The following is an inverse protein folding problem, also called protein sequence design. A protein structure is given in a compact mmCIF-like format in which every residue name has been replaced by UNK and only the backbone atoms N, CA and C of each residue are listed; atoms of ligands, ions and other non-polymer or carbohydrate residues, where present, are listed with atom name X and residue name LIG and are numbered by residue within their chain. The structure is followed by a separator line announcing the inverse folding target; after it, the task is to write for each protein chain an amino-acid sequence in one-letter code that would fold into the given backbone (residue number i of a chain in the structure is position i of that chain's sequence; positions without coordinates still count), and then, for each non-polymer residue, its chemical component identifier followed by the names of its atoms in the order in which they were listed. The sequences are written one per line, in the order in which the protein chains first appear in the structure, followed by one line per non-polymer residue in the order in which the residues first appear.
data_IF_617131669957
#
_entry.id   IF_617131669957
#
_cell.length_a   1.000
_cell.length_b   1.000
_cell.length_c   1.000
_cell.angle_alpha   90.00
_cell.angle_beta   90.00
_cell.angle_gamma   90.00
#
_symmetry.space_group_name_H-M   'P 1'
#
loop_
_entity.id
_entity.type
_entity.pdbx_description
1 polymer ?
#
# COMPACT_ATOMS: atom_id res chain seq x y z
N UNK A 1 0.55 11.13 18.11
CA UNK A 1 0.45 9.74 17.70
C UNK A 1 0.83 9.21 16.47
N UNK A 2 1.67 8.10 16.38
CA UNK A 2 2.21 8.16 14.59
C UNK A 2 1.06 6.77 14.26
N UNK A 3 0.61 7.06 12.93
CA UNK A 3 -0.72 6.70 12.10
C UNK A 3 0.02 6.08 10.92
N UNK A 4 0.34 4.82 10.34
CA UNK A 4 0.12 4.21 9.39
C UNK A 4 -1.05 3.75 8.64
N UNK A 5 -1.61 4.49 7.40
CA UNK A 5 -2.52 4.55 6.39
C UNK A 5 -2.04 3.80 5.33
N UNK A 6 -2.85 2.66 5.02
CA UNK A 6 -2.70 2.12 3.32
C UNK A 6 -3.72 2.58 2.71
N UNK A 7 -2.60 3.20 1.26
CA UNK A 7 -3.05 3.64 1.10
C UNK A 7 -2.76 3.34 -0.37
N UNK A 8 -2.68 3.20 -1.84
CA UNK A 8 -2.38 3.12 -3.07
C UNK A 8 -2.92 4.63 -3.88
N UNK A 9 -1.74 5.04 -4.53
CA UNK A 9 -1.57 6.16 -5.27
C UNK A 9 -0.87 5.85 -6.48
N UNK A 10 -1.14 6.31 -7.54
CA UNK A 10 -0.02 6.04 -8.90
C UNK A 10 1.37 6.57 -8.48
N UNK A 11 2.47 5.53 -8.88
CA UNK A 11 3.94 6.26 -7.88
C UNK A 11 4.22 6.30 -7.12
N UNK A 12 3.08 6.36 -5.77
CA UNK A 12 3.50 6.79 -4.69
C UNK A 12 3.19 5.08 -3.80
N UNK A 13 4.53 5.09 -2.64
CA UNK A 13 4.78 4.17 -2.17
C UNK A 13 3.43 3.73 -0.85
N UNK A 14 3.11 2.45 -0.78
CA UNK A 14 1.94 2.62 0.09
C UNK A 14 1.53 2.65 1.46
N UNK A 15 2.44 2.85 1.92
CA UNK A 15 2.57 3.33 3.16
C UNK A 15 2.44 4.97 3.85
N UNK A 16 1.47 5.12 3.97
CA UNK A 16 1.34 6.77 4.26
C UNK A 16 1.74 7.09 6.14
N UNK A 17 2.63 7.85 6.25
CA UNK A 17 2.84 8.26 8.00
C UNK A 17 2.44 9.18 8.38
N UNK A 18 1.38 9.19 9.06
CA UNK A 18 0.91 10.28 9.88
C UNK A 18 1.46 11.01 11.31
N UNK A 19 2.11 11.72 12.08
CA UNK A 19 2.05 12.17 13.11
C UNK A 19 1.16 13.03 13.69
N UNK A 20 0.15 13.16 14.09
CA UNK A 20 -0.95 14.19 15.35
C UNK A 20 -1.35 14.27 14.16
N UNK A 21 -2.08 13.58 13.18
CA UNK A 21 -2.94 14.10 12.29
C UNK A 21 -2.52 14.60 11.45
N UNK A 22 -0.92 15.10 10.43
CA UNK A 22 0.02 15.78 10.21
C UNK A 22 0.39 14.55 8.77
N UNK A 23 0.50 14.63 8.05
CA UNK A 23 0.90 14.01 6.61
C UNK A 23 2.32 14.07 7.00
N UNK A 24 3.46 13.17 7.25
CA UNK A 24 4.73 13.30 6.78
C UNK A 24 5.57 12.84 5.62
N UNK A 25 5.20 11.44 5.29
CA UNK A 25 5.81 10.94 4.14
C UNK A 25 4.83 9.91 3.52
N UNK A 26 5.12 9.21 2.67
CA UNK A 26 4.61 7.98 1.94
C UNK A 26 6.16 7.46 1.66
N UNK A 27 6.81 6.83 2.81
CA UNK A 27 7.56 5.63 2.75
C UNK A 27 7.46 4.62 3.34
N UNK A 28 8.97 3.48 3.59
CA UNK A 28 9.07 2.57 4.50
C UNK A 28 9.24 2.98 5.79
N UNK A 29 8.59 2.70 6.77
CA UNK A 29 9.19 3.36 8.25
C UNK A 29 9.99 2.71 8.60
N UNK A 30 11.48 4.00 9.03
CA UNK A 30 12.78 3.71 9.44
C UNK A 30 13.09 2.44 9.92
N UNK A 31 12.14 2.61 11.11
CA UNK A 31 12.04 1.18 12.58
C UNK A 31 11.71 -0.13 11.86
N UNK A 32 11.71 -0.41 10.85
CA UNK A 32 11.38 -1.37 9.96
C UNK A 32 12.89 -1.96 8.77
N UNK A 33 13.48 -0.34 8.75
CA UNK A 33 14.52 -0.90 8.03
C UNK A 33 15.44 -2.15 7.77
N UNK A 34 15.79 -2.98 8.78
CA UNK A 34 15.98 -4.20 8.67
C UNK A 34 15.51 -5.49 8.10
N UNK A 35 13.94 -4.77 7.63
CA UNK A 35 12.75 -6.24 7.30
C UNK A 35 12.50 -5.98 5.63
N UNK A 36 13.46 -5.95 4.73
CA UNK A 36 13.36 -5.97 3.12
C UNK A 36 12.53 -7.14 2.94
N UNK A 37 12.39 -8.26 3.22
CA UNK A 37 11.27 -8.88 2.79
C UNK A 37 9.76 -8.49 3.07
N UNK A 38 9.28 -7.35 3.93
CA UNK A 38 8.01 -6.59 4.16
C UNK A 38 8.84 -5.48 3.19
N UNK A 39 9.62 -4.66 3.29
CA UNK A 39 9.55 -3.58 2.14
C UNK A 39 9.63 -4.24 0.58
N UNK A 40 9.90 -5.55 0.23
CA UNK A 40 9.90 -6.22 -0.98
C UNK A 40 8.15 -6.56 -1.51
N UNK A 41 7.49 -6.63 -0.47
CA UNK A 41 6.09 -7.16 -0.34
C UNK A 41 5.02 -5.75 -0.91
N UNK A 42 5.51 -4.57 -0.56
CA UNK A 42 4.89 -3.57 -0.73
C UNK A 42 5.52 -2.72 -1.88
N UNK A 43 6.50 -2.85 -2.26
CA UNK A 43 7.28 -2.79 -3.50
C UNK A 43 6.09 -3.69 -4.79
N UNK A 44 6.34 -4.84 -4.34
CA UNK A 44 5.63 -5.68 -5.47
C UNK A 44 3.94 -5.16 -5.33
N UNK A 45 3.30 -4.99 -4.29
CA UNK A 45 2.35 -4.50 -4.52
C UNK A 45 2.16 -3.14 -5.14
N UNK A 46 2.86 -2.09 -4.77
CA UNK A 46 2.68 -0.94 -5.82
C UNK A 46 2.89 -0.67 -7.46
N UNK A 47 3.90 -1.96 -7.41
CA UNK A 47 4.01 -2.17 -9.02
C UNK A 47 2.76 -2.42 -9.61
N UNK A 48 2.17 -3.72 -8.31
CA UNK A 48 0.88 -4.13 -9.26
C UNK A 48 0.08 -3.04 -9.15
N UNK A 49 -0.17 -2.49 -8.39
CA UNK A 49 -1.05 -1.24 -8.60
C UNK A 49 -0.72 -0.05 -9.73
N UNK A 50 0.37 0.06 -10.45
CA UNK A 50 0.78 0.84 -11.37
C UNK A 50 0.31 0.63 -12.47
N UNK A 51 0.56 -0.91 -12.53
CA UNK A 51 0.51 -1.66 -13.73
C UNK A 51 -1.20 -1.63 -13.94
N UNK A 52 -1.88 -0.56 -13.34
CA UNK A 52 -3.16 -0.95 -13.78
C UNK A 52 -3.63 0.65 -13.99
N UNK A 53 -2.67 1.41 -14.58
CA UNK A 53 -2.66 2.59 -15.70
C UNK A 53 -1.53 2.93 -16.56
N UNK A 54 -2.41 2.99 -17.71
CA UNK A 54 -1.38 3.18 -18.75
C UNK A 54 -0.82 5.10 -18.63
N UNK A 55 0.57 5.00 -18.92
CA UNK A 55 1.14 6.17 -18.64
C UNK A 55 2.45 6.07 -19.75
N UNK A 56 1.58 6.77 -21.26
CA UNK A 56 2.95 7.17 -21.94
C UNK A 56 2.68 8.20 -22.49
N UNK A 57 2.96 8.75 -23.87
CA UNK A 57 3.63 10.38 -24.34
C UNK A 57 2.28 10.89 -24.61
N UNK A 58 1.10 9.69 -24.57
CA UNK A 58 -0.05 9.83 -25.54
C UNK A 58 -1.22 10.02 -24.71
N UNK A 59 -1.43 9.02 -23.54
CA UNK A 59 -2.79 9.08 -22.27
C UNK A 59 -1.86 8.65 -20.94
N UNK A 60 -2.61 8.95 -20.25
CA UNK A 60 -2.84 8.78 -18.97
C UNK A 60 -4.22 8.48 -18.22
N UNK A 61 -4.23 7.15 -18.01
CA UNK A 61 -5.44 6.56 -18.07
C UNK A 61 -5.45 5.59 -16.91
N UNK A 62 -6.88 4.89 -16.24
CA UNK A 62 -6.86 4.07 -15.45
C UNK A 62 -7.97 2.80 -16.04
N UNK A 63 -7.00 1.64 -16.40
CA UNK A 63 -7.40 0.43 -16.90
C UNK A 63 -7.84 -0.52 -16.24
N UNK A 64 -7.94 -0.85 -15.07
CA UNK A 64 -8.61 -1.86 -13.62
C UNK A 64 -7.23 -3.00 -13.68
N UNK A 65 -8.16 -4.18 -13.09
CA UNK A 65 -7.65 -5.00 -13.27
C UNK A 65 -8.08 -6.23 -14.48
N UNK A 66 -7.56 -6.55 -14.76
CA UNK A 66 -8.05 -7.60 -15.93
C UNK A 66 -9.34 -8.32 -15.99
N UNK A 67 -9.22 -9.17 -14.83
CA UNK A 67 -10.27 -9.87 -14.03
C UNK A 67 -10.39 -9.95 -12.75
N UNK A 68 -11.48 -10.67 -12.29
CA UNK A 68 -11.67 -10.54 -10.85
C UNK A 68 -10.82 -11.27 -10.00
N UNK A 69 -10.10 -12.37 -10.41
CA UNK A 69 -9.10 -13.11 -9.76
C UNK A 69 -7.73 -12.40 -9.78
N UNK A 70 -7.63 -11.86 -10.69
CA UNK A 70 -6.44 -10.81 -10.09
C UNK A 70 -6.69 -9.81 -9.28
N UNK A 71 -7.59 -9.44 -9.25
CA UNK A 71 -8.74 -8.23 -8.16
C UNK A 71 -7.95 -8.83 -6.71
N UNK A 72 -8.70 -10.35 -6.69
CA UNK A 72 -8.83 -10.82 -5.57
C UNK A 72 -7.29 -11.25 -5.13
N UNK A 73 -6.65 -11.58 -5.87
CA UNK A 73 -5.28 -11.53 -5.48
C UNK A 73 -4.34 -10.47 -4.99
N UNK A 74 -4.29 -9.52 -5.67
CA UNK A 74 -4.13 -8.63 -5.04
C UNK A 74 -4.43 -7.74 -3.80
N UNK A 75 -5.68 -7.60 -3.48
CA UNK A 75 -6.15 -7.46 -2.08
C UNK A 75 -5.75 -8.41 -0.63
N UNK A 76 -5.57 -9.64 -1.54
CA UNK A 76 -5.61 -10.95 -0.61
C UNK A 76 -4.23 -10.60 -0.18
N UNK A 77 -2.99 -10.10 -1.43
CA UNK A 77 -1.73 -10.07 -1.07
C UNK A 77 -1.16 -8.82 -0.01
N UNK A 78 -2.28 -7.42 -0.23
CA UNK A 78 -2.29 -6.30 0.62
C UNK A 78 -3.06 -6.72 1.96
N UNK A 79 -3.73 -7.66 2.16
CA UNK A 79 -4.24 -8.35 3.83
C UNK A 79 -3.21 -8.86 4.39
N UNK A 80 -1.99 -9.85 3.24
CA UNK A 80 -1.27 -10.31 4.10
C UNK A 80 0.33 -9.78 4.62
N UNK A 81 0.33 -8.26 3.33
CA UNK A 81 1.43 -7.48 3.91
C UNK A 81 1.06 -7.02 5.03
N UNK A 82 -0.21 -6.00 5.60
CA UNK A 82 -0.62 -5.13 6.49
C UNK A 82 -0.45 -6.08 7.78
N UNK A 83 -1.01 -7.44 7.43
CA UNK A 83 -0.88 -8.19 9.13
C UNK A 83 0.50 -8.42 9.53
N UNK A 84 1.07 -9.22 8.93
CA UNK A 84 2.83 -8.36 9.02
C UNK A 84 3.61 -7.56 8.96
N UNK A 85 3.10 -6.53 8.85
CA UNK A 85 3.28 -4.86 9.48
C UNK A 85 2.41 -4.80 10.52
N UNK A 86 1.82 -5.16 10.88
CA UNK A 86 0.84 -4.94 12.23
C UNK A 86 1.50 -5.57 13.50
N UNK A 87 2.26 -7.30 12.96
CA UNK A 87 3.06 -7.64 13.96
C UNK A 87 4.36 -7.23 13.62
N UNK A 88 5.06 -6.55 13.28
CA UNK A 88 6.58 -5.51 13.53
C UNK A 88 6.25 -4.65 13.65
N UNK A 89 5.68 -3.51 13.73
CA UNK A 89 5.28 -2.59 14.70
C UNK A 89 4.89 -2.68 16.16
N UNK A 90 4.19 -3.69 16.21
CA UNK A 90 4.40 -4.14 18.15
C UNK A 90 3.59 -3.05 18.98
N UNK A 91 2.73 -2.41 18.02
CA UNK A 91 1.90 -1.06 19.13
C UNK A 91 2.75 0.60 18.71
N UNK A 92 3.78 0.41 18.61
CA UNK A 92 4.51 1.93 18.13
C UNK A 92 4.06 2.73 17.33
N UNK A 93 2.84 2.05 16.15
CA UNK A 93 2.07 2.67 15.26
C UNK A 93 0.76 2.17 15.34
N UNK A 94 -0.63 3.17 15.34
CA UNK A 94 -1.59 2.73 14.66
C UNK A 94 -1.44 2.08 13.68
N UNK A 95 -1.93 1.21 12.96
CA UNK A 95 -1.90 0.58 11.04
C UNK A 95 -3.39 0.66 10.82
N UNK A 96 -3.66 1.64 10.05
CA UNK A 96 -5.17 1.97 9.81
C UNK A 96 -5.75 1.19 8.31
N UNK A 97 -6.10 0.51 8.03
CA UNK A 97 -6.70 -0.57 6.94
C UNK A 97 -8.00 -1.05 7.27
N UNK A 98 -8.58 -0.69 5.51
CA UNK A 98 -10.04 -1.10 5.72
C UNK A 98 -10.10 -2.07 4.49
N UNK A 99 -10.85 -3.14 4.37
CA UNK A 99 -10.27 -3.79 2.99
C UNK A 99 -11.73 -3.53 2.16
N UNK A 100 -12.57 -3.05 2.77
CA UNK A 100 -13.87 -2.41 1.89
C UNK A 100 -13.71 -1.19 1.12
N UNK A 101 -12.73 -0.32 2.14
CA UNK A 101 -12.29 1.02 1.39
C UNK A 101 -10.98 0.61 0.08
N UNK A 102 -10.37 -0.58 0.49
CA UNK A 102 -9.53 -0.96 -0.20
C UNK A 102 -10.69 -1.23 -1.95
N UNK A 103 -10.87 -2.30 -1.52
CA UNK A 103 -11.93 -2.83 -3.27
C UNK A 103 -12.91 -1.67 -3.44
N UNK A 104 -13.37 -1.06 -2.87
CA UNK A 104 -13.95 0.34 -3.66
C UNK A 104 -13.22 1.38 -4.56
N UNK A 105 -11.77 1.48 -4.23
CA UNK A 105 -11.17 2.15 -4.82
C UNK A 105 -10.23 1.21 -5.97
N UNK A 106 -10.37 0.53 -6.24
CA UNK A 106 -10.07 -0.77 -7.62
C UNK A 106 -11.01 -0.96 -8.37
#
# INVERSE_FOLDING_TARGET
MKRIIIKFEYKCFPLWLYENDIFVDNIFPEILDDNEKLEKMFDELQEMFDSLYIDNDIEFSYVGFADELQKELFVKKVCEAVDELKVKLNNDYVVDFSKEKLITNL
#
